data_IF_611098511229
#
_entry.id   IF_611098511229
#
_cell.length_a   1.000
_cell.length_b   1.000
_cell.length_c   1.000
_cell.angle_alpha   90.00
_cell.angle_beta   90.00
_cell.angle_gamma   90.00
#
_symmetry.space_group_name_H-M   'P 1'
#
loop_
_entity.id
_entity.type
_entity.pdbx_description
1 polymer ?
#
# COMPACT_ATOMS: atom_id res chain seq x y z
N UNK A 1 1.34 -5.87 5.04
CA UNK A 1 1.87 -5.85 4.74
C UNK A 1 1.87 -6.17 3.33
N UNK A 2 2.41 -5.81 2.46
CA UNK A 2 2.36 -5.36 0.74
C UNK A 2 3.02 -6.44 0.55
N UNK A 3 2.90 -7.51 -0.53
CA UNK A 3 4.02 -8.08 -1.13
C UNK A 3 3.69 -7.52 -2.93
N UNK A 4 4.97 -7.60 -3.70
CA UNK A 4 4.90 -7.85 -4.89
C UNK A 4 5.62 -8.91 -5.01
N UNK A 5 5.31 -9.80 -6.09
CA UNK A 5 5.93 -10.94 -6.47
C UNK A 5 6.17 -11.09 -7.98
N UNK A 6 7.05 -11.92 -8.61
CA UNK A 6 7.40 -12.24 -10.04
C UNK A 6 6.82 -13.23 -10.37
N UNK A 7 5.76 -12.90 -11.42
CA UNK A 7 4.81 -13.43 -11.91
C UNK A 7 5.00 -14.78 -12.62
N UNK A 8 6.36 -15.37 -12.98
CA UNK A 8 7.01 -16.41 -13.57
C UNK A 8 7.62 -17.35 -11.61
N UNK A 9 8.21 -16.35 -11.30
CA UNK A 9 8.80 -17.65 -10.66
C UNK A 9 8.79 -17.59 -8.81
N UNK A 10 7.04 -16.48 -8.64
CA UNK A 10 6.51 -16.30 -7.37
C UNK A 10 7.49 -15.76 -6.58
N UNK A 11 9.12 -15.61 -6.74
CA UNK A 11 9.85 -14.89 -5.91
C UNK A 11 9.29 -12.92 -5.34
N UNK A 12 9.60 -12.62 -4.35
CA UNK A 12 9.71 -11.79 -3.81
C UNK A 12 10.61 -10.95 -4.33
N UNK A 13 9.45 -9.86 -5.19
CA UNK A 13 10.52 -8.45 -5.59
C UNK A 13 10.33 -7.45 -5.16
N UNK A 14 9.61 -7.26 -3.74
CA UNK A 14 9.10 -5.74 -2.94
C UNK A 14 8.39 -6.68 -1.77
N UNK A 15 8.55 -5.74 -0.73
CA UNK A 15 7.55 -5.95 0.92
C UNK A 15 7.99 -4.44 1.58
N UNK A 16 6.73 -4.50 1.87
CA UNK A 16 6.18 -2.69 2.47
C UNK A 16 5.59 -2.73 3.55
N UNK A 17 5.64 -2.94 4.74
CA UNK A 17 4.91 -2.56 6.09
C UNK A 17 3.66 -1.29 5.60
N UNK A 18 2.57 -1.83 5.26
CA UNK A 18 1.30 -0.73 4.76
C UNK A 18 1.01 -0.06 6.45
N UNK A 19 0.55 -0.96 7.53
CA UNK A 19 0.08 -0.58 8.90
C UNK A 19 1.17 -0.06 9.54
N UNK A 20 1.25 1.26 9.41
CA UNK A 20 2.28 1.93 10.37
C UNK A 20 1.78 3.39 9.93
N UNK A 21 2.20 4.19 11.43
CA UNK A 21 2.25 5.77 11.25
C UNK A 21 2.89 6.49 9.77
N UNK A 22 2.39 7.01 9.47
CA UNK A 22 3.00 8.29 8.36
C UNK A 22 3.13 9.39 8.82
N UNK A 23 3.87 9.98 9.23
CA UNK A 23 4.15 11.26 10.21
C UNK A 23 4.28 12.40 9.06
N UNK A 24 4.79 11.91 8.06
CA UNK A 24 4.96 12.91 6.55
C UNK A 24 4.51 12.63 5.55
N UNK A 25 2.99 12.93 5.10
CA UNK A 25 2.56 13.17 4.21
C UNK A 25 2.15 13.91 2.89
N UNK A 26 2.20 13.83 1.67
CA UNK A 26 1.86 14.98 0.84
C UNK A 26 0.86 16.20 1.02
N UNK A 27 -0.01 15.57 1.51
CA UNK A 27 -0.74 16.93 1.85
C UNK A 27 -0.76 17.29 3.26
N UNK A 28 0.20 17.01 4.02
CA UNK A 28 0.77 17.48 5.26
C UNK A 28 -0.50 16.72 6.47
N UNK A 29 -1.12 16.04 6.24
CA UNK A 29 -2.64 15.29 6.98
C UNK A 29 -1.65 13.84 7.83
N UNK A 30 -1.51 13.63 9.03
CA UNK A 30 -0.56 12.49 9.79
C UNK A 30 -1.53 11.36 9.51
N UNK A 31 -0.84 9.76 8.72
CA UNK A 31 -1.87 9.19 8.23
C UNK A 31 -1.68 7.85 9.11
N UNK A 32 -2.32 7.44 9.37
CA UNK A 32 -2.21 5.48 9.78
C UNK A 32 -2.60 4.77 8.77
N UNK A 33 -1.43 3.64 8.30
CA UNK A 33 -2.51 2.66 7.89
C UNK A 33 -2.73 1.36 8.41
N UNK A 34 -3.93 0.84 7.14
CA UNK A 34 -4.41 -0.40 7.75
C UNK A 34 -4.60 -1.72 7.60
N UNK A 35 -5.65 -2.68 7.33
CA UNK A 35 -5.78 -3.72 6.59
C UNK A 35 -5.90 -3.45 5.09
N UNK A 36 -5.19 -4.09 4.76
CA UNK A 36 -5.37 -4.66 2.76
C UNK A 36 -6.65 -5.67 2.69
N UNK A 37 -7.52 -5.12 2.18
CA UNK A 37 -8.76 -6.23 1.75
C UNK A 37 -9.57 -5.60 0.88
N UNK A 38 -10.34 -6.62 -0.26
CA UNK A 38 -11.49 -6.37 -0.86
C UNK A 38 -10.29 -5.69 -1.76
N UNK A 39 -10.45 -4.67 -2.51
CA UNK A 39 -9.83 -4.44 -3.79
C UNK A 39 -8.93 -3.24 -3.39
N UNK A 40 -7.40 -3.28 -2.70
CA UNK A 40 -6.77 -2.26 -2.17
C UNK A 40 -5.72 -1.88 -3.07
N UNK A 41 -5.65 -2.18 -4.56
CA UNK A 41 -4.79 -2.10 -5.56
C UNK A 41 -5.72 -1.69 -6.71
N UNK A 42 -4.41 -0.74 -7.61
CA UNK A 42 -4.87 -0.15 -8.60
C UNK A 42 -3.30 0.03 -9.27
N UNK A 43 -3.77 0.01 -10.52
CA UNK A 43 -2.28 -0.14 -11.30
C UNK A 43 -2.59 0.95 -11.88
N UNK A 44 -1.88 2.04 -12.60
CA UNK A 44 -2.30 2.85 -13.59
C UNK A 44 -1.05 3.69 -14.07
N UNK A 45 -0.56 4.06 -14.99
CA UNK A 45 0.35 5.27 -15.80
C UNK A 45 1.97 4.93 -14.79
N UNK A 46 2.27 3.78 -14.96
CA UNK A 46 3.28 3.39 -14.36
C UNK A 46 3.63 3.16 -12.72
N UNK A 47 2.16 3.44 -12.45
CA UNK A 47 2.21 3.57 -10.52
C UNK A 47 1.36 2.35 -10.12
N UNK A 48 1.44 2.04 -9.05
CA UNK A 48 1.15 1.29 -8.24
C UNK A 48 0.03 1.99 -6.78
N UNK A 49 -1.02 1.99 -6.87
CA UNK A 49 -1.84 2.71 -5.87
C UNK A 49 -2.42 1.81 -4.80
N UNK A 50 -2.06 2.03 -3.97
CA UNK A 50 -2.61 1.01 -2.33
C UNK A 50 -2.97 1.85 -1.65
N UNK A 51 -4.44 1.36 -1.29
CA UNK A 51 -5.35 1.54 -0.19
C UNK A 51 -5.05 0.92 1.02
N UNK A 52 -4.46 1.54 2.35
CA UNK A 52 -4.49 0.75 3.41
C UNK A 52 -5.40 1.54 4.35
N UNK A 53 -6.44 0.36 4.58
CA UNK A 53 -7.41 0.49 5.92
C UNK A 53 -8.80 0.13 5.13
N UNK A 54 -8.35 -1.18 5.79
CA UNK A 54 -10.44 -1.44 5.45
C UNK A 54 -10.64 -1.87 7.02
N UNK A 55 -11.55 -1.15 7.64
CA UNK A 55 -12.26 -1.46 8.95
C UNK A 55 -13.56 -2.22 8.86
N UNK A 56 -13.89 -3.14 7.58
CA UNK A 56 -15.04 -4.12 8.02
C UNK A 56 -14.53 -5.37 8.53
N UNK A 57 -15.33 -6.19 8.94
CA UNK A 57 -15.26 -7.23 9.65
C UNK A 57 -14.05 -6.77 11.45
N UNK A 58 -13.66 -5.72 11.55
CA UNK A 58 -13.05 -5.89 13.04
C UNK A 58 -11.19 -5.78 12.66
N UNK A 59 -11.11 -5.37 11.17
CA UNK A 59 -9.58 -5.59 10.29
C UNK A 59 -9.39 -4.09 10.96
N UNK A 60 -7.82 -3.56 10.95
CA UNK A 60 -7.58 -2.41 11.67
C UNK A 60 -7.69 -1.44 10.24
N UNK A 61 -7.89 -0.36 10.97
CA UNK A 61 -8.90 0.29 10.27
C UNK A 61 -7.65 1.69 9.55
N UNK A 62 -7.45 2.42 8.60
CA UNK A 62 -6.37 3.53 8.15
C UNK A 62 -7.35 4.66 7.17
N UNK A 63 -6.28 5.66 7.08
CA UNK A 63 -6.66 6.76 6.24
C UNK A 63 -5.48 7.07 5.15
N UNK A 64 -4.93 6.03 4.65
CA UNK A 64 -3.61 6.28 3.33
C UNK A 64 -3.66 5.58 1.90
N UNK A 65 -3.46 6.23 1.27
CA UNK A 65 -3.14 5.93 -0.06
C UNK A 65 -1.97 6.37 -0.64
N UNK A 66 -0.96 4.65 -0.48
CA UNK A 66 0.10 4.68 -1.33
C UNK A 66 0.41 4.96 -2.48
N UNK A 67 0.98 5.26 -3.10
CA UNK A 67 1.77 5.26 -4.37
C UNK A 67 3.13 4.90 -4.56
N UNK A 68 3.17 3.62 -5.44
CA UNK A 68 4.99 3.07 -5.37
C UNK A 68 4.88 3.09 -6.84
N UNK A 69 6.16 3.45 -7.39
CA UNK A 69 6.95 3.50 -8.96
C UNK A 69 8.10 3.23 -8.93
N UNK A 70 8.68 2.10 -9.81
CA UNK A 70 9.86 1.75 -10.00
C UNK A 70 11.00 2.09 -9.47
N UNK A 71 12.21 2.57 -9.14
CA UNK A 71 12.95 3.18 -9.28
C UNK A 71 13.67 3.92 -10.43
N UNK A 72 13.26 4.78 -11.36
CA UNK A 72 14.00 4.81 -12.35
C UNK A 72 15.79 4.76 -12.39
N UNK A 73 15.92 4.25 -13.52
CA UNK A 73 17.74 4.32 -13.98
C UNK A 73 18.23 5.69 -13.79
#
# INVERSE_FOLDING_TARGET
>A
MLRIFDGKTGAILFEYMTNRDFPDTVNGIEGHGGGLDSAPYIAGDGTLFVQSGYARFGEPPGNVLIAFRPKGT
#
